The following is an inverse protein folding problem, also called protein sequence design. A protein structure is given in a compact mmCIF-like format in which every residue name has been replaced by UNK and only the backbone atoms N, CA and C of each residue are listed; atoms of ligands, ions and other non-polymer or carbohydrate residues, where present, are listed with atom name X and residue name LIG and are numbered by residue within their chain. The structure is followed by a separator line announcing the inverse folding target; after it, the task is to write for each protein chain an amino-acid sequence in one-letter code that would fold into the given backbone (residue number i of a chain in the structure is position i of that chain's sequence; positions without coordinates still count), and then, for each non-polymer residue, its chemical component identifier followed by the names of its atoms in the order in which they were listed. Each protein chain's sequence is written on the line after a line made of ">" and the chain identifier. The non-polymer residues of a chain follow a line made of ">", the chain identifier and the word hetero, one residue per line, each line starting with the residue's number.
data_IF_608954343921
#
_entry.id   IF_608954343921
#
_cell.length_a   1.000
_cell.length_b   1.000
_cell.length_c   1.000
_cell.angle_alpha   90.00
_cell.angle_beta   90.00
_cell.angle_gamma   90.00
#
_symmetry.space_group_name_H-M   'P 1'
#
loop_
_entity.id
_entity.type
_entity.pdbx_description
1 polymer ?
#
# COMPACT_ATOMS: atom_id res chain seq x y z
N UNK A 1 -5.17 -39.89 -57.17
CA UNK A 1 -4.65 -40.53 -55.75
C UNK A 1 -5.10 -39.37 -54.54
N UNK A 2 -6.83 -39.24 -54.57
CA UNK A 2 -7.69 -39.71 -53.15
C UNK A 2 -6.89 -40.00 -51.78
N UNK A 3 -7.10 -39.45 -50.54
CA UNK A 3 -6.71 -39.67 -49.37
C UNK A 3 -6.89 -38.73 -48.84
N UNK A 4 -8.38 -38.35 -48.08
CA UNK A 4 -8.59 -37.71 -47.24
C UNK A 4 -8.35 -38.06 -46.00
N UNK A 5 -8.43 -37.68 -44.64
CA UNK A 5 -8.47 -37.93 -43.15
C UNK A 5 -8.97 -37.21 -42.78
N UNK A 6 -9.88 -36.86 -42.09
CA UNK A 6 -11.00 -35.60 -41.55
C UNK A 6 -10.17 -35.78 -39.87
N UNK A 7 -11.07 -34.93 -39.45
CA UNK A 7 -11.64 -35.07 -37.72
C UNK A 7 -11.50 -36.04 -36.29
N UNK A 8 -10.76 -35.43 -35.85
CA UNK A 8 -11.86 -35.14 -34.05
C UNK A 8 -11.23 -34.63 -33.10
N UNK A 9 -12.66 -33.85 -32.99
CA UNK A 9 -12.60 -32.68 -31.86
C UNK A 9 -13.39 -33.58 -30.77
N UNK A 10 -12.87 -33.58 -29.51
CA UNK A 10 -13.65 -34.41 -28.18
C UNK A 10 -14.34 -32.77 -27.38
N UNK A 11 -15.24 -32.68 -27.78
CA UNK A 11 -16.10 -31.86 -26.58
C UNK A 11 -16.53 -32.99 -25.17
N UNK A 12 -16.47 -32.16 -24.18
CA UNK A 12 -17.33 -33.68 -23.17
C UNK A 12 -18.12 -32.65 -22.24
N UNK A 13 -19.33 -32.85 -22.56
CA UNK A 13 -20.74 -32.54 -21.59
C UNK A 13 -20.97 -33.19 -20.52
N UNK A 14 -21.40 -33.48 -19.86
CA UNK A 14 -22.18 -34.52 -19.26
C UNK A 14 -22.59 -33.63 -17.88
N UNK A 15 -24.06 -33.65 -18.14
CA UNK A 15 -25.48 -32.76 -16.85
C UNK A 15 -25.52 -33.94 -16.14
N UNK A 16 -26.04 -33.92 -14.85
CA UNK A 16 -26.52 -34.66 -13.85
C UNK A 16 -27.51 -33.64 -13.07
N UNK A 17 -28.47 -34.05 -13.61
CA UNK A 17 -29.96 -33.39 -12.74
C UNK A 17 -30.14 -34.51 -11.79
N UNK A 18 -31.46 -33.95 -10.98
CA UNK A 18 -31.79 -34.72 -9.70
C UNK A 18 -31.28 -34.56 -8.23
N UNK A 19 -32.09 -34.82 -6.99
CA UNK A 19 -33.82 -34.32 -6.99
C UNK A 19 -33.70 -33.74 -5.51
N UNK A 20 -34.81 -32.78 -5.15
CA UNK A 20 -34.96 -32.51 -3.83
C UNK A 20 -35.62 -33.47 -3.24
N UNK A 21 -36.23 -33.41 -1.75
CA UNK A 21 -37.50 -33.67 -1.38
C UNK A 21 -38.31 -32.41 -0.49
N UNK A 22 -39.26 -32.82 -0.18
CA UNK A 22 -39.67 -31.41 0.51
C UNK A 22 -40.16 -31.17 2.28
N UNK A 23 -40.27 -29.63 2.13
CA UNK A 23 -39.98 -28.86 3.73
C UNK A 23 -41.64 -29.63 4.61
N UNK A 24 -41.51 -29.57 5.96
CA UNK A 24 -42.32 -29.93 6.74
C UNK A 24 -42.51 -28.65 7.82
N UNK A 25 -43.28 -28.01 8.19
CA UNK A 25 -42.84 -26.98 9.29
C UNK A 25 -43.47 -27.51 10.46
N UNK A 26 -42.94 -26.64 11.74
CA UNK A 26 -43.38 -27.28 13.24
C UNK A 26 -43.21 -26.27 13.99
N UNK A 27 -44.48 -25.64 14.65
CA UNK A 27 -44.51 -24.71 15.76
C UNK A 27 -44.00 -24.78 16.61
N UNK A 28 -43.56 -24.09 17.79
CA UNK A 28 -44.10 -23.27 18.95
C UNK A 28 -43.84 -25.02 20.13
N UNK A 29 -42.80 -24.78 20.95
CA UNK A 29 -43.06 -24.81 22.57
C UNK A 29 -41.91 -24.33 23.50
N UNK A 30 -42.53 -23.27 23.93
CA UNK A 30 -41.60 -22.94 25.89
C UNK A 30 -41.82 -24.43 26.60
N UNK A 31 -40.86 -24.46 27.57
CA UNK A 31 -41.14 -24.77 28.39
C UNK A 31 -40.03 -24.56 29.47
N UNK A 32 -40.20 -23.24 30.41
CA UNK A 32 -39.05 -23.20 31.84
C UNK A 32 -39.65 -24.49 32.58
N UNK A 33 -38.90 -24.74 33.79
CA UNK A 33 -38.43 -25.28 34.70
C UNK A 33 -37.29 -25.45 35.41
N UNK A 34 -37.11 -24.63 36.44
CA UNK A 34 -36.62 -24.67 37.47
C UNK A 34 -36.70 -26.07 38.37
N UNK A 35 -35.78 -27.03 38.97
CA UNK A 35 -36.22 -27.99 40.08
C UNK A 35 -34.82 -26.98 41.23
N UNK A 36 -35.09 -26.72 42.09
CA UNK A 36 -34.60 -26.31 43.43
C UNK A 36 -33.74 -27.57 44.25
N UNK A 37 -32.74 -27.61 44.39
CA UNK A 37 -31.92 -28.20 45.75
C UNK A 37 -30.79 -27.65 46.63
N UNK A 38 -31.28 -27.54 47.31
CA UNK A 38 -30.60 -26.97 48.55
C UNK A 38 -29.77 -27.73 49.30
N UNK A 39 -28.44 -28.01 49.34
CA UNK A 39 -27.51 -28.36 50.34
C UNK A 39 -26.48 -27.79 50.61
N UNK A 40 -26.45 -26.95 51.58
CA UNK A 40 -24.96 -26.04 51.98
C UNK A 40 -23.80 -26.69 52.44
N UNK A 41 -23.16 -26.31 52.11
CA UNK A 41 -21.62 -26.31 52.85
C UNK A 41 -21.31 -25.21 52.89
N UNK A 42 -20.67 -24.62 53.75
CA UNK A 42 -19.56 -23.15 54.51
C UNK A 42 -18.09 -23.39 53.59
N UNK A 43 -17.82 -22.46 52.60
CA UNK A 43 -16.46 -22.28 52.20
C UNK A 43 -16.20 -21.26 52.56
N UNK A 44 -15.56 -21.12 53.28
CA UNK A 44 -14.22 -19.94 53.47
C UNK A 44 -14.13 -19.25 52.52
N UNK A 45 -14.07 -17.46 52.04
CA UNK A 45 -14.02 -16.72 51.30
C UNK A 45 -12.38 -16.20 51.59
N UNK A 46 -11.53 -16.70 51.02
CA UNK A 46 -10.01 -16.58 51.30
C UNK A 46 -10.02 -15.38 49.56
N UNK A 47 -9.97 -14.06 50.68
CA UNK A 47 -9.91 -12.92 49.30
C UNK A 47 -8.39 -12.88 48.84
N UNK A 48 -8.01 -13.73 47.93
CA UNK A 48 -6.89 -13.23 47.41
C UNK A 48 -6.99 -12.04 46.54
N UNK A 49 -6.26 -11.26 46.81
CA UNK A 49 -5.54 -9.71 46.24
C UNK A 49 -4.95 -10.09 44.86
N UNK A 50 -5.31 -10.79 43.66
CA UNK A 50 -4.68 -10.71 42.88
C UNK A 50 -4.84 -9.03 42.24
N UNK A 51 -3.75 -9.16 42.79
CA UNK A 51 -2.68 -7.74 41.62
C UNK A 51 -2.63 -8.01 40.08
N UNK A 52 -3.34 -6.99 39.32
CA UNK A 52 -3.63 -7.24 38.15
C UNK A 52 -2.20 -7.63 37.55
N UNK A 53 -1.72 -8.66 37.33
CA UNK A 53 -0.15 -9.00 36.12
C UNK A 53 -0.56 -7.82 35.31
N UNK A 54 0.71 -7.15 35.31
CA UNK A 54 1.62 -5.56 34.52
C UNK A 54 1.55 -6.94 33.04
N UNK A 55 0.54 -6.85 31.94
CA UNK A 55 1.24 -7.32 30.93
C UNK A 55 2.80 -6.84 30.06
N UNK A 56 2.99 -7.43 30.63
CA UNK A 56 4.88 -6.74 30.18
C UNK A 56 4.38 -6.96 28.96
N UNK A 57 4.40 -5.65 28.29
CA UNK A 57 5.01 -5.13 26.86
C UNK A 57 5.78 -5.87 26.38
N UNK A 58 6.11 -6.37 24.94
CA UNK A 58 6.91 -7.49 24.85
C UNK A 58 7.80 -6.08 23.99
N UNK A 59 9.29 -6.31 24.17
CA UNK A 59 10.49 -5.10 24.38
C UNK A 59 10.16 -4.91 23.00
N UNK A 60 9.98 -3.49 22.86
CA UNK A 60 9.92 -2.72 21.86
C UNK A 60 10.63 -2.93 20.91
N UNK A 61 11.13 -3.94 19.73
CA UNK A 61 12.63 -4.01 18.84
C UNK A 61 12.95 -2.97 18.71
N UNK A 62 14.44 -2.64 19.24
CA UNK A 62 15.05 -1.86 19.06
C UNK A 62 15.49 -1.71 17.34
N UNK A 63 15.08 -0.39 17.17
CA UNK A 63 15.44 0.34 15.51
C UNK A 63 16.72 -0.26 15.05
N UNK A 64 16.98 -0.63 14.24
CA UNK A 64 18.47 -0.92 13.26
C UNK A 64 18.96 0.11 13.11
N UNK A 65 20.31 0.19 13.13
CA UNK A 65 21.01 0.81 12.29
C UNK A 65 20.84 1.56 10.81
N UNK A 66 21.44 2.56 10.56
CA UNK A 66 21.47 2.42 9.03
C UNK A 66 22.61 1.95 8.42
N UNK A 67 22.76 1.68 7.64
CA UNK A 67 23.78 1.23 6.81
C UNK A 67 24.30 2.40 5.64
N UNK A 68 23.13 3.20 5.69
CA UNK A 68 23.53 4.41 4.56
C UNK A 68 23.93 5.59 5.50
N UNK A 69 24.97 6.03 5.07
CA UNK A 69 25.59 7.48 6.04
C UNK A 69 24.15 8.52 6.28
N UNK A 70 24.57 9.07 7.48
CA UNK A 70 23.57 10.40 7.41
C UNK A 70 23.54 11.53 6.48
N UNK A 71 24.63 12.02 5.76
CA UNK A 71 24.47 13.03 5.28
C UNK A 71 23.90 12.31 3.66
N UNK A 72 23.69 11.37 2.82
CA UNK A 72 23.20 10.61 1.87
C UNK A 72 21.87 10.51 2.28
N UNK A 73 21.34 10.65 3.81
CA UNK A 73 20.52 10.53 4.09
C UNK A 73 19.30 11.72 4.07
N UNK A 74 20.19 12.89 4.97
CA UNK A 74 19.75 13.92 4.62
C UNK A 74 19.85 14.71 3.20
N UNK A 75 20.40 14.25 2.22
CA UNK A 75 20.43 15.25 1.01
C UNK A 75 19.41 14.33 0.23
N UNK A 76 18.65 13.15 0.72
CA UNK A 76 17.87 12.68 0.00
C UNK A 76 16.62 13.55 -0.08
N UNK A 77 16.81 14.27 1.12
CA UNK A 77 15.17 14.67 1.54
C UNK A 77 15.45 16.49 0.79
N UNK A 78 13.66 17.40 0.20
CA UNK A 78 13.25 18.05 -0.42
C UNK A 78 12.15 18.41 -0.02
N UNK A 79 11.89 19.79 0.83
CA UNK A 79 11.01 20.23 1.43
C UNK A 79 10.18 21.36 0.94
N UNK A 80 8.97 21.61 1.11
CA UNK A 80 8.91 22.89 0.60
C UNK A 80 7.69 23.59 1.58
N UNK A 81 7.29 24.84 2.01
CA UNK A 81 6.62 25.06 2.69
C UNK A 81 6.81 24.96 4.53
N UNK A 82 5.91 25.37 5.35
CA UNK A 82 5.94 25.45 6.91
C UNK A 82 5.89 24.26 7.33
N UNK A 83 6.15 23.17 7.75
CA UNK A 83 5.57 22.05 8.56
C UNK A 83 4.87 22.33 9.54
N UNK A 84 5.05 23.44 10.22
CA UNK A 84 4.53 23.69 11.87
C UNK A 84 3.13 23.98 11.77
N UNK A 85 2.92 24.62 10.74
CA UNK A 85 1.59 25.23 10.41
C UNK A 85 0.78 24.43 9.37
N UNK A 86 -0.27 24.94 9.43
CA UNK A 86 -1.80 24.30 8.01
C UNK A 86 -2.26 23.00 8.33
N UNK A 87 -2.78 22.48 7.11
CA UNK A 87 -2.83 20.98 7.30
C UNK A 87 -1.32 20.35 7.26
N UNK A 88 -2.00 18.79 7.86
CA UNK A 88 -0.97 17.99 8.16
C UNK A 88 -0.01 18.20 6.77
N UNK A 89 1.24 17.71 7.58
CA UNK A 89 2.57 17.90 6.24
C UNK A 89 2.59 16.40 5.73
N UNK A 90 3.05 16.55 4.01
CA UNK A 90 3.31 15.52 3.21
C UNK A 90 4.26 14.95 3.15
N UNK A 91 4.88 13.40 3.37
CA UNK A 91 5.93 13.30 2.94
C UNK A 91 5.17 12.24 1.63
N UNK A 92 6.12 12.55 0.44
CA UNK A 92 6.08 11.91 -1.29
C UNK A 92 7.02 11.19 -1.11
N UNK A 93 6.64 9.71 -1.83
CA UNK A 93 7.74 8.85 -1.84
C UNK A 93 7.19 7.82 -3.47
N UNK A 94 8.30 8.33 -4.07
CA UNK A 94 8.16 7.81 -5.60
C UNK A 94 8.11 6.74 -6.29
N UNK A 95 7.48 5.99 -6.92
CA UNK A 95 8.03 4.83 -7.62
C UNK A 95 9.11 4.32 -8.57
N UNK A 96 8.94 3.24 -8.72
CA UNK A 96 9.75 2.50 -9.26
C UNK A 96 10.62 3.16 -10.53
N UNK A 97 11.59 3.26 -11.10
CA UNK A 97 12.30 4.09 -12.19
C UNK A 97 11.99 5.86 -12.22
N UNK A 98 11.77 6.23 -10.85
CA UNK A 98 11.23 7.77 -11.05
C UNK A 98 12.11 8.39 -10.02
N UNK A 99 12.62 9.32 -9.97
CA UNK A 99 12.81 10.55 -8.97
C UNK A 99 11.48 11.28 -9.07
N UNK A 100 11.52 11.67 -7.65
CA UNK A 100 10.70 11.87 -7.29
C UNK A 100 10.04 13.17 -7.33
N UNK A 101 10.88 14.25 -8.09
CA UNK A 101 10.47 15.50 -8.89
C UNK A 101 9.66 14.98 -10.07
N UNK A 102 10.32 14.19 -10.92
CA UNK A 102 9.75 13.50 -12.10
C UNK A 102 8.34 13.05 -11.53
N UNK A 103 7.86 12.40 -10.27
CA UNK A 103 7.10 11.88 -10.44
C UNK A 103 6.11 12.94 -9.56
N UNK A 104 6.58 14.08 -9.22
CA UNK A 104 5.12 14.59 -8.28
C UNK A 104 5.34 16.07 -8.60
N UNK A 105 6.21 16.52 -8.79
CA UNK A 105 6.82 17.95 -9.22
C UNK A 105 5.30 19.20 -9.95
N UNK A 106 4.93 18.21 -10.78
CA UNK A 106 4.05 18.78 -11.76
C UNK A 106 2.25 18.60 -11.35
N UNK A 107 2.13 17.61 -10.25
CA UNK A 107 1.26 17.25 -9.93
C UNK A 107 1.04 17.20 -8.33
N UNK A 108 1.00 16.34 -7.71
CA UNK A 108 0.95 16.68 -6.15
C UNK A 108 1.41 17.68 -5.23
N UNK A 109 2.63 17.83 -5.53
CA UNK A 109 3.73 18.66 -4.96
C UNK A 109 2.92 20.29 -5.29
N UNK A 110 3.00 20.69 -6.71
CA UNK A 110 2.39 21.64 -6.80
C UNK A 110 0.73 22.05 -6.32
N UNK A 111 -0.56 20.87 -6.23
CA UNK A 111 -1.43 20.60 -5.39
C UNK A 111 -1.01 21.45 -4.33
N UNK A 112 -0.74 20.97 -3.21
CA UNK A 112 0.21 20.98 -1.84
C UNK A 112 0.42 22.16 -1.80
N UNK A 113 1.75 22.61 -2.64
CA UNK A 113 2.10 23.88 -2.12
C UNK A 113 0.65 25.29 -2.56
N UNK A 114 -0.26 25.19 -3.63
CA UNK A 114 -1.21 26.00 -3.66
C UNK A 114 -2.51 26.04 -2.70
N UNK A 115 -2.12 25.21 -2.17
CA UNK A 115 -3.38 24.87 -0.82
C UNK A 115 -2.67 24.95 -0.04
N UNK A 116 -1.76 25.25 0.02
CA UNK A 116 -0.97 25.59 1.71
C UNK A 116 -0.75 24.51 2.38
N UNK A 117 -0.32 23.31 1.47
CA UNK A 117 -0.41 22.22 2.71
C UNK A 117 1.39 21.68 2.30
N UNK A 118 2.50 22.13 3.17
CA UNK A 118 3.59 21.74 3.51
C UNK A 118 4.16 20.26 3.08
N UNK A 119 5.24 19.99 2.19
CA UNK A 119 5.40 18.78 1.78
C UNK A 119 6.52 18.53 1.83
N UNK A 120 7.40 16.98 2.09
CA UNK A 120 8.65 16.69 1.50
C UNK A 120 8.81 15.75 0.78
N UNK A 121 9.90 15.49 -0.14
CA UNK A 121 9.90 14.44 -0.96
C UNK A 121 11.22 13.39 -0.65
N UNK A 122 11.31 12.19 -0.56
CA UNK A 122 12.40 11.64 -0.58
C UNK A 122 12.54 11.13 -2.21
N UNK A 123 14.15 11.32 -2.23
CA UNK A 123 14.66 10.69 -3.48
C UNK A 123 15.11 9.39 -3.30
N UNK A 124 15.03 8.59 -3.88
CA UNK A 124 15.23 6.86 -3.44
C UNK A 124 16.47 6.61 -4.13
N UNK A 125 17.11 5.89 -3.68
CA UNK A 125 18.74 5.69 -4.46
C UNK A 125 18.23 4.95 -5.46
N UNK A 126 19.12 5.38 -7.16
CA UNK A 126 19.16 4.86 -7.91
C UNK A 126 17.24 4.84 -9.27
N UNK A 127 17.05 5.73 -8.40
CA UNK A 127 15.68 6.07 -9.23
C UNK A 127 14.67 5.09 -9.18
N UNK A 128 14.64 4.67 -7.45
CA UNK A 128 14.11 3.37 -6.39
C UNK A 128 14.17 2.23 -7.51
N UNK A 129 15.97 2.60 -7.83
CA UNK A 129 15.89 0.50 -8.49
C UNK A 129 17.26 -0.15 -7.85
N UNK A 130 17.48 0.23 -6.37
CA UNK A 130 17.91 -0.29 -5.42
C UNK A 130 17.68 -1.30 -4.56
N UNK A 131 18.59 -1.65 -3.81
CA UNK A 131 18.16 -2.56 -2.60
C UNK A 131 16.70 -1.82 -2.03
N UNK A 132 15.15 -2.71 -1.83
CA UNK A 132 14.33 -1.59 -1.34
C UNK A 132 14.47 -1.49 0.10
N UNK A 133 15.29 -2.63 1.38
CA UNK A 133 15.32 -2.69 2.33
C UNK A 133 16.38 -1.27 2.89
N UNK A 134 17.40 -0.70 1.44
CA UNK A 134 18.24 0.17 1.69
C UNK A 134 17.51 2.14 1.70
N UNK A 135 15.95 1.50 0.79
CA UNK A 135 15.21 2.59 0.45
C UNK A 135 14.60 2.69 1.83
N UNK A 136 14.21 2.14 2.68
CA UNK A 136 13.60 1.69 3.93
C UNK A 136 14.27 2.77 4.61
N UNK A 137 15.54 2.18 4.80
CA UNK A 137 16.72 3.43 5.49
C UNK A 137 16.50 4.91 4.96
N UNK A 138 16.14 5.14 3.91
CA UNK A 138 15.88 6.83 3.35
C UNK A 138 14.30 7.03 3.79
N UNK A 139 13.04 6.24 4.20
CA UNK A 139 11.84 6.65 4.04
C UNK A 139 12.08 7.04 5.90
N UNK A 140 12.12 5.94 6.58
CA UNK A 140 12.93 6.03 8.39
C UNK A 140 12.99 7.03 8.08
N UNK A 141 14.32 7.61 7.76
CA UNK A 141 14.78 9.40 8.16
C UNK A 141 14.28 10.11 7.23
N UNK A 142 13.54 9.80 6.37
CA UNK A 142 12.66 11.37 5.70
C UNK A 142 11.26 11.51 7.05
N UNK A 143 10.73 10.24 7.38
CA UNK A 143 9.23 10.18 8.42
C UNK A 143 10.05 10.83 9.87
N UNK A 144 11.13 10.87 10.37
CA UNK A 144 11.55 10.98 11.71
C UNK A 144 11.90 12.37 11.47
N UNK A 145 12.84 13.35 9.96
CA UNK A 145 13.19 14.39 9.69
C UNK A 145 11.73 15.49 9.86
N UNK A 146 10.92 15.15 8.97
CA UNK A 146 9.68 15.59 8.95
C UNK A 146 8.95 16.19 10.00
N UNK A 147 8.49 14.90 10.87
CA UNK A 147 8.08 14.94 12.31
C UNK A 147 9.04 15.72 12.92
N UNK A 148 9.91 16.34 12.96
CA UNK A 148 10.85 16.77 14.13
C UNK A 148 10.38 17.95 13.67
N UNK A 149 10.73 18.05 12.18
CA UNK A 149 10.17 19.80 11.91
C UNK A 149 8.53 19.79 12.48
N UNK A 150 7.88 19.19 12.18
CA UNK A 150 6.42 19.51 12.06
C UNK A 150 6.16 19.95 13.74
N UNK A 151 6.63 19.01 14.78
CA UNK A 151 6.64 18.88 15.54
C UNK A 151 5.13 18.07 15.84
N UNK A 152 4.81 17.55 15.02
CA UNK A 152 3.24 16.77 14.95
C UNK A 152 3.32 15.43 14.01
N UNK A 153 2.09 14.31 13.93
CA UNK A 153 2.53 13.33 12.89
C UNK A 153 2.42 13.68 11.31
N UNK A 154 2.50 13.12 10.45
CA UNK A 154 2.59 13.29 9.26
C UNK A 154 1.82 12.71 8.22
N UNK A 155 1.67 13.04 7.26
CA UNK A 155 0.77 11.85 6.21
C UNK A 155 1.94 11.39 4.84
N UNK A 156 2.23 10.28 4.87
CA UNK A 156 2.78 9.89 3.76
C UNK A 156 1.79 9.77 2.29
N UNK A 157 2.43 10.33 0.98
CA UNK A 157 1.95 9.76 -0.08
C UNK A 157 2.73 8.79 -1.26
N UNK A 158 2.48 7.74 -1.09
CA UNK A 158 3.37 6.75 -2.10
C UNK A 158 2.51 6.29 -3.54
N UNK A 159 3.35 6.27 -4.73
CA UNK A 159 3.12 5.82 -5.84
C UNK A 159 3.83 4.32 -6.20
N UNK A 160 3.50 2.94 -6.42
CA UNK A 160 3.67 2.04 -6.70
C UNK A 160 4.70 1.39 -5.62
N UNK A 161 6.07 1.22 -6.00
CA UNK A 161 7.32 0.98 -5.05
C UNK A 161 6.99 1.65 -3.60
N UNK A 162 6.65 3.10 -4.18
CA UNK A 162 6.68 3.89 -2.68
C UNK A 162 5.42 4.37 -1.93
N UNK A 163 4.62 3.38 -2.60
CA UNK A 163 3.27 3.32 -1.59
C UNK A 163 3.37 1.75 -0.87
N UNK A 164 4.56 0.97 -1.19
CA UNK A 164 4.84 -0.12 -0.28
C UNK A 164 6.09 0.20 1.00
N UNK A 165 7.01 1.05 0.04
CA UNK A 165 8.24 0.71 0.93
C UNK A 165 8.13 1.58 2.55
N UNK A 166 7.11 2.49 2.34
CA UNK A 166 6.58 3.16 3.78
C UNK A 166 6.41 1.89 4.84
N UNK A 167 6.26 0.44 4.28
CA UNK A 167 5.67 -0.10 5.35
C UNK A 167 6.52 -1.22 5.90
N UNK A 168 8.16 -1.18 4.86
CA UNK A 168 9.10 -1.25 5.76
C UNK A 168 9.78 -0.87 6.49
N UNK A 169 9.72 0.52 6.63
CA UNK A 169 10.04 2.01 7.37
C UNK A 169 9.77 1.01 8.91
N UNK A 170 8.05 1.43 8.42
CA UNK A 170 7.03 1.03 9.68
C UNK A 170 7.49 -0.12 10.56
N UNK A 171 7.69 -1.06 9.84
CA UNK A 171 8.60 -2.58 10.52
C UNK A 171 9.54 -2.53 11.08
N UNK A 172 10.48 -2.03 10.44
CA UNK A 172 12.18 -2.15 11.32
C UNK A 172 12.22 -1.26 12.23
N UNK A 173 11.72 0.16 11.80
CA UNK A 173 12.27 1.57 12.69
C UNK A 173 10.46 1.45 13.45
N UNK A 174 10.07 0.96 14.17
CA UNK A 174 8.97 0.76 15.22
C UNK A 174 8.54 2.15 15.67
N UNK A 175 9.90 3.13 16.34
CA UNK A 175 9.38 4.40 16.62
C UNK A 175 8.54 5.18 15.86
N UNK A 176 8.84 5.12 14.29
CA UNK A 176 8.26 5.42 13.43
C UNK A 176 6.59 5.78 13.01
N UNK A 177 5.99 4.84 14.01
CA UNK A 177 4.69 4.22 13.90
C UNK A 177 4.03 5.02 14.92
N UNK A 178 4.07 5.57 15.69
CA UNK A 178 3.52 6.81 16.43
C UNK A 178 3.73 8.40 15.67
N UNK A 179 4.49 8.62 14.56
CA UNK A 179 5.00 9.69 13.49
C UNK A 179 3.92 9.59 12.47
N UNK A 180 3.47 8.72 12.05
CA UNK A 180 2.78 8.88 10.80
C UNK A 180 0.97 8.80 11.19
N UNK A 181 0.41 9.76 10.65
CA UNK A 181 -0.90 9.52 10.66
C UNK A 181 -2.00 8.98 9.35
N UNK A 182 -1.13 9.34 8.26
CA UNK A 182 -2.18 8.69 7.23
C UNK A 182 -0.93 7.54 6.33
N UNK A 183 -0.98 6.64 5.61
CA UNK A 183 -0.05 6.28 4.47
C UNK A 183 -1.35 5.80 3.36
N UNK A 184 -0.81 6.45 2.86
CA UNK A 184 -1.89 6.49 1.06
C UNK A 184 -1.19 6.01 0.01
N UNK A 185 -1.23 4.73 -0.21
CA UNK A 185 -0.18 4.30 -1.83
C UNK A 185 -1.80 4.48 -3.09
N UNK A 186 -0.94 4.35 -4.04
CA UNK A 186 -1.55 4.68 -5.20
C UNK A 186 -1.02 3.52 -6.30
N UNK A 187 -1.94 2.50 -6.77
CA UNK A 187 -1.51 1.49 -7.06
C UNK A 187 -0.08 0.91 -6.54
N UNK A 188 -0.33 0.36 -5.46
CA UNK A 188 1.16 0.21 -4.14
C UNK A 188 1.47 -1.21 -4.71
N UNK A 189 2.45 -2.06 -4.87
CA UNK A 189 3.57 -3.04 -5.25
C UNK A 189 3.21 -4.24 -3.54
N UNK A 190 1.92 -3.85 -2.90
CA UNK A 190 2.06 -4.54 -1.19
C UNK A 190 2.74 -5.83 -1.70
N UNK A 191 1.96 -6.31 -2.41
CA UNK A 191 1.68 -7.94 -2.84
C UNK A 191 3.25 -8.22 -3.96
N UNK A 192 4.18 -7.29 -4.49
CA UNK A 192 4.51 -7.29 -5.47
C UNK A 192 3.75 -7.96 -6.63
N UNK A 193 4.30 -8.14 -8.22
CA UNK A 193 3.98 -8.35 -9.36
C UNK A 193 4.54 -9.79 -10.03
N UNK A 194 3.43 -10.13 -10.84
CA UNK A 194 3.67 -11.19 -11.80
C UNK A 194 4.52 -10.91 -12.46
N UNK A 195 4.45 -9.74 -13.48
CA UNK A 195 4.88 -8.87 -14.45
C UNK A 195 6.70 -8.90 -14.26
N UNK A 196 6.84 -8.71 -12.75
CA UNK A 196 8.49 -8.80 -12.54
C UNK A 196 9.41 -10.29 -13.24
N UNK A 197 8.10 -11.01 -13.19
CA UNK A 197 9.07 -12.55 -13.06
C UNK A 197 9.58 -12.64 -14.56
N UNK A 198 8.81 -12.06 -15.71
CA UNK A 198 9.60 -11.86 -17.19
C UNK A 198 10.37 -10.67 -17.35
N UNK A 199 10.31 -9.79 -16.70
CA UNK A 199 11.22 -8.66 -16.36
C UNK A 199 12.51 -9.39 -16.23
N UNK A 200 12.77 -10.11 -14.93
CA UNK A 200 13.89 -10.49 -14.69
C UNK A 200 14.48 -11.96 -15.34
N UNK A 201 14.04 -12.21 -16.34
CA UNK A 201 14.21 -13.96 -16.23
C UNK A 201 16.10 -13.59 -17.26
N UNK A 202 16.53 -12.65 -17.83
CA UNK A 202 17.75 -12.37 -17.79
C UNK A 202 18.27 -11.40 -16.95
N UNK A 203 18.25 -11.37 -15.49
CA UNK A 203 18.72 -10.52 -14.96
C UNK A 203 18.10 -8.93 -14.67
N UNK A 204 17.68 -8.57 -14.06
CA UNK A 204 17.01 -7.25 -13.75
C UNK A 204 17.65 -5.98 -12.22
N UNK A 205 17.29 -4.98 -12.28
CA UNK A 205 17.31 -4.59 -10.87
C UNK A 205 16.89 -5.03 -9.67
N UNK A 206 17.86 -4.63 -8.44
CA UNK A 206 17.79 -5.20 -7.03
C UNK A 206 15.64 -4.92 -6.82
N UNK A 207 15.42 -4.03 -6.98
CA UNK A 207 13.97 -3.61 -6.59
C UNK A 207 13.30 -3.91 -7.10
N UNK A 208 13.32 -4.88 -8.69
CA UNK A 208 12.38 -5.34 -9.53
C UNK A 208 12.32 -6.69 -8.77
N UNK A 209 13.13 -7.52 -8.50
CA UNK A 209 13.87 -8.91 -7.72
C UNK A 209 12.46 -9.08 -6.80
N UNK A 210 12.91 -7.79 -6.04
CA UNK A 210 12.00 -8.08 -5.23
C UNK A 210 10.67 -7.68 -4.74
N UNK A 211 10.52 -6.58 -5.85
CA UNK A 211 8.45 -6.46 -6.20
C UNK A 211 8.02 -7.64 -6.80
N UNK A 212 8.96 -8.72 -7.06
CA UNK A 212 8.34 -9.82 -7.58
C UNK A 212 7.39 -10.90 -6.66
N UNK A 213 6.31 -11.27 -7.20
CA UNK A 213 5.30 -11.86 -6.29
C UNK A 213 5.59 -13.17 -5.53
N UNK A 214 5.92 -12.71 -4.14
CA UNK A 214 6.59 -14.55 -3.48
C UNK A 214 7.99 -14.35 -3.46
N UNK A 215 8.68 -12.93 -3.53
CA UNK A 215 10.23 -12.45 -3.08
C UNK A 215 10.75 -12.91 -1.73
N UNK A 216 11.64 -13.15 -1.02
CA UNK A 216 12.03 -12.95 0.49
C UNK A 216 11.54 -12.01 0.64
N UNK A 217 11.77 -10.72 0.37
CA UNK A 217 11.88 -8.91 0.75
C UNK A 217 9.71 -9.02 0.53
N UNK A 218 9.21 -9.46 0.36
CA UNK A 218 7.93 -9.46 0.26
C UNK A 218 7.44 -10.40 1.40
N UNK A 219 7.76 -11.89 1.12
CA UNK A 219 7.87 -12.51 2.71
C UNK A 219 7.94 -12.00 4.25
N UNK A 220 8.83 -11.22 4.06
CA UNK A 220 9.81 -10.34 5.12
C UNK A 220 9.02 -9.20 5.24
N UNK A 221 8.17 -8.20 4.75
CA UNK A 221 7.42 -7.16 4.67
C UNK A 221 6.18 -8.04 5.03
N UNK A 222 5.55 -8.99 4.95
CA UNK A 222 3.94 -8.92 4.91
C UNK A 222 3.79 -10.24 6.08
N UNK A 223 5.06 -10.59 6.65
CA UNK A 223 4.96 -11.80 7.90
C UNK A 223 4.54 -10.57 9.35
N UNK A 224 3.72 -11.66 9.81
CA UNK A 224 2.69 -10.92 11.26
C UNK A 224 1.65 -10.13 10.73
N UNK A 225 2.40 -8.73 10.29
CA UNK A 225 1.12 -7.63 10.36
C UNK A 225 1.64 -6.74 8.84
N UNK A 226 0.79 -6.32 8.28
CA UNK A 226 1.12 -5.91 7.52
C UNK A 226 0.20 -4.55 7.58
N UNK A 227 -0.23 -3.62 8.78
CA UNK A 227 -0.88 -2.37 9.17
C UNK A 227 -0.80 -2.13 10.81
N UNK A 228 -0.35 -0.92 11.29
CA UNK A 228 0.20 -0.76 12.82
C UNK A 228 -1.07 -0.05 13.30
N UNK A 229 -1.69 -0.03 14.48
CA UNK A 229 -2.52 0.26 15.29
C UNK A 229 -2.00 1.95 15.20
N UNK A 230 -2.95 2.97 14.98
CA UNK A 230 -3.10 4.26 15.39
C UNK A 230 -2.78 4.98 13.81
N UNK A 231 -2.64 4.02 12.71
CA UNK A 231 -2.24 4.37 11.27
C UNK A 231 -3.63 4.37 10.58
N UNK A 232 -4.09 5.20 9.67
CA UNK A 232 -4.65 5.39 8.47
C UNK A 232 -4.21 4.45 7.14
N UNK A 233 -4.75 3.64 6.57
CA UNK A 233 -4.14 2.94 5.46
C UNK A 233 -5.00 3.51 4.29
N UNK A 234 -4.80 4.06 3.21
CA UNK A 234 -5.27 4.07 1.59
C UNK A 234 -4.84 3.51 0.80
N UNK A 235 -5.05 2.47 0.50
CA UNK A 235 -4.74 1.98 -1.01
C UNK A 235 -5.52 1.62 -2.02
N UNK A 236 -5.50 2.57 -3.04
CA UNK A 236 -6.34 3.27 -4.12
C UNK A 236 -5.71 2.35 -5.12
N UNK A 237 -6.49 1.82 -5.66
CA UNK A 237 -5.93 0.96 -7.25
C UNK A 237 -6.78 1.01 -7.91
N UNK A 238 -5.97 0.44 -9.42
CA UNK A 238 -7.01 0.19 -10.55
C UNK A 238 -6.99 -1.30 -11.41
N UNK A 239 -7.76 -1.45 -11.79
CA UNK A 239 -8.17 -3.08 -11.89
C UNK A 239 -7.31 -2.72 -13.64
N UNK A 240 -6.85 -1.56 -14.30
CA UNK A 240 -6.40 -1.67 -15.14
C UNK A 240 -4.81 -1.21 -15.03
N UNK A 241 -4.61 -1.86 -13.88
CA UNK A 241 -2.95 -1.56 -13.87
C UNK A 241 -2.17 -2.74 -14.78
N UNK A 242 -0.80 -2.36 -15.37
CA UNK A 242 -0.81 -2.91 -16.00
C UNK A 242 0.53 -3.41 -16.13
N UNK A 243 0.84 -2.73 -14.64
CA UNK A 243 2.77 -3.39 -14.19
C UNK A 243 2.00 -3.94 -12.75
N UNK A 244 1.71 -3.13 -11.84
CA UNK A 244 0.96 -4.21 -10.58
C UNK A 244 0.40 -4.87 -10.79
N UNK A 245 0.45 -6.45 -10.96
CA UNK A 245 -0.49 -7.41 -11.17
C UNK A 245 -0.37 -8.56 -10.40
N UNK A 246 -1.90 -9.14 -10.13
CA UNK A 246 -3.40 -8.71 -10.42
C UNK A 246 -3.70 -7.57 -9.26
N UNK A 247 -4.14 -6.43 -9.77
CA UNK A 247 -4.60 -5.47 -9.27
C UNK A 247 -6.25 -5.41 -8.98
N UNK A 248 -6.80 -6.86 -8.60
CA UNK A 248 -8.48 -6.97 -8.78
C UNK A 248 -9.10 -7.83 -7.63
N UNK A 249 -9.84 -7.47 -7.03
CA UNK A 249 -10.22 -7.91 -5.69
C UNK A 249 -10.77 -9.83 -6.20
N UNK A 250 -10.39 -10.68 -5.00
CA UNK A 250 -10.44 -10.43 -4.24
C UNK A 250 -8.22 -10.38 -3.74
N UNK A 251 -7.82 -10.73 -4.88
CA UNK A 251 -6.01 -10.47 -4.91
C UNK A 251 -5.68 -9.47 -5.38
N UNK A 252 -6.18 -8.28 -5.17
CA UNK A 252 -5.36 -7.15 -5.77
C UNK A 252 -4.04 -6.76 -4.90
N UNK A 253 -2.99 -6.90 -4.87
CA UNK A 253 -1.56 -6.71 -4.96
C UNK A 253 -1.68 -5.56 -4.36
N UNK A 254 -2.37 -4.36 -4.68
CA UNK A 254 -1.71 -3.55 -4.10
C UNK A 254 -2.60 -3.39 -1.88
N UNK A 255 -3.95 -4.36 -1.91
CA UNK A 255 -4.97 -3.93 -0.82
C UNK A 255 -4.11 -5.09 0.16
N UNK A 256 -3.92 -4.34 1.41
CA UNK A 256 -3.71 -4.97 2.63
C UNK A 256 -5.12 -5.26 3.04
N UNK A 257 -5.20 -6.65 4.21
CA UNK A 257 -5.61 -7.16 4.63
C UNK A 257 -5.38 -7.38 6.58
N UNK A 258 -4.04 -7.65 6.68
CA UNK A 258 -3.94 -7.63 8.24
C UNK A 258 -3.23 -6.62 9.61
N UNK A 259 -3.02 -6.80 10.25
CA UNK A 259 -2.63 -5.39 11.39
C UNK A 259 -3.85 -5.22 12.03
N UNK A 260 -3.44 -4.14 12.64
CA UNK A 260 -4.47 -3.61 13.58
C UNK A 260 -4.40 -1.91 13.06
N UNK A 261 -3.92 -1.36 11.93
CA UNK A 261 -4.06 0.01 11.32
C UNK A 261 -5.60 -0.36 10.72
N UNK A 262 -6.13 1.18 10.77
CA UNK A 262 -7.55 1.38 9.84
C UNK A 262 -6.97 1.15 8.14
N UNK A 263 -8.47 -0.01 7.80
CA UNK A 263 -7.31 -0.33 6.46
C UNK A 263 -8.87 0.30 5.34
N UNK A 264 -8.77 1.17 4.22
CA UNK A 264 -9.30 1.08 2.91
C UNK A 264 -8.78 1.27 2.09
N UNK A 265 -9.21 -0.38 0.97
CA UNK A 265 -8.90 -0.73 0.17
C UNK A 265 -9.70 0.17 -1.19
N UNK A 266 -9.19 0.68 -2.36
CA UNK A 266 -9.89 1.14 -2.85
C UNK A 266 -10.14 0.84 -4.45
N UNK A 267 -10.86 -0.03 -4.95
CA UNK A 267 -10.18 -0.28 -6.61
C UNK A 267 -11.24 1.28 -7.37
N UNK A 268 -10.84 2.15 -8.06
CA UNK A 268 -11.09 3.27 -8.65
C UNK A 268 -12.54 3.21 -9.21
N UNK A 269 -12.58 1.79 -9.76
CA UNK A 269 -13.63 1.23 -10.95
C UNK A 269 -14.54 0.82 -10.11
N UNK A 270 -15.17 1.13 -9.03
CA UNK A 270 -16.04 1.12 -7.77
C UNK A 270 -16.43 2.53 -7.64
N UNK A 271 -15.78 3.12 -7.58
CA UNK A 271 -16.33 4.93 -8.01
C UNK A 271 -17.11 5.09 -9.81
N UNK A 272 -15.66 4.40 -10.09
CA UNK A 272 -16.13 5.05 -12.38
C UNK A 272 -16.23 3.51 -12.71
N UNK A 273 -16.90 3.05 -13.09
CA UNK A 273 -17.07 1.41 -13.35
C UNK A 273 -16.45 1.48 -14.57
N UNK A 274 -16.60 2.69 -15.69
CA UNK A 274 -16.06 2.26 -17.13
C UNK A 274 -14.49 3.15 -16.97
N UNK A 275 -14.01 3.31 -15.91
CA UNK A 275 -12.78 4.37 -15.65
C UNK A 275 -11.38 3.13 -15.97
N UNK A 276 -10.74 4.05 -16.78
CA UNK A 276 -9.32 3.34 -17.00
C UNK A 276 -8.33 4.59 -16.94
N UNK A 277 -7.19 3.98 -16.34
CA UNK A 277 -6.15 4.55 -15.85
C UNK A 277 -4.87 3.09 -15.42
N UNK A 278 -3.86 3.82 -16.50
CA UNK A 278 -2.50 2.78 -16.34
C UNK A 278 -1.78 3.24 -15.12
N UNK A 279 -1.06 2.33 -14.89
CA UNK A 279 -0.43 2.72 -13.58
C UNK A 279 0.26 3.87 -13.29
N UNK A 280 1.53 4.50 -14.35
CA UNK A 280 1.87 5.40 -13.97
C UNK A 280 0.43 6.93 -14.22
N UNK A 281 -0.58 6.69 -15.05
CA UNK A 281 -1.69 7.71 -14.17
C UNK A 281 -2.25 7.86 -13.40
N UNK A 282 -2.52 6.39 -12.86
CA UNK A 282 -2.91 6.65 -11.16
C UNK A 282 -1.82 7.51 -10.15
N UNK A 283 -0.36 7.05 -10.38
CA UNK A 283 0.72 7.85 -9.67
C UNK A 283 0.98 9.39 -10.16
N UNK A 284 0.43 9.51 -11.02
CA UNK A 284 0.82 11.10 -11.54
C UNK A 284 -0.74 12.32 -11.92
N UNK A 285 -1.70 11.71 -12.88
CA UNK A 285 -2.66 12.34 -13.52
C UNK A 285 -3.89 11.83 -13.32
N UNK A 286 -4.08 10.84 -12.47
CA UNK A 286 -5.74 10.14 -12.53
C UNK A 286 -6.45 11.42 -11.38
N UNK A 287 -7.47 11.69 -11.97
CA UNK A 287 -8.98 12.34 -11.09
C UNK A 287 -8.78 11.46 -10.03
N UNK A 288 -9.36 10.47 -10.07
CA UNK A 288 -10.36 9.28 -8.88
C UNK A 288 -9.32 9.34 -7.94
N UNK A 289 -7.95 9.21 -8.11
CA UNK A 289 -6.81 8.57 -7.56
C UNK A 289 -6.29 9.71 -6.59
N UNK A 290 -6.52 10.90 -7.12
CA UNK A 290 -5.72 12.40 -6.62
C UNK A 290 -7.48 12.43 -5.56
N UNK A 291 -8.64 12.20 -5.62
CA UNK A 291 -9.86 12.48 -5.19
C UNK A 291 -9.66 11.62 -3.57
N UNK A 292 -9.15 10.72 -3.85
CA UNK A 292 -8.92 9.54 -2.70
C UNK A 292 -7.89 10.12 -1.66
N UNK A 293 -6.61 10.67 -2.39
CA UNK A 293 -5.83 11.40 -1.80
C UNK A 293 -6.31 12.30 -0.78
N UNK A 294 -6.87 13.35 -1.37
CA UNK A 294 -7.12 14.42 -0.65
C UNK A 294 -8.40 13.75 0.17
N UNK A 295 -9.47 12.75 0.04
CA UNK A 295 -9.86 12.46 1.09
C UNK A 295 -9.82 12.68 2.40
N UNK A 296 -8.36 10.89 1.79
CA UNK A 296 -7.93 10.28 3.11
C UNK A 296 -6.99 12.11 4.04
N UNK A 297 -6.63 12.56 2.91
CA UNK A 297 -6.12 13.66 3.88
C UNK A 297 -6.23 14.82 4.29
N UNK A 298 -7.64 15.05 4.49
CA UNK A 298 -8.57 16.04 4.97
C UNK A 298 -9.63 15.33 5.65
N UNK A 299 -9.45 14.56 6.14
CA UNK A 299 -10.61 13.47 7.39
C UNK A 299 -9.78 12.79 8.49
N UNK A 300 -10.37 12.40 9.07
CA UNK A 300 -10.19 11.34 10.12
C UNK A 300 -10.02 9.99 9.56
N UNK A 301 -9.40 9.05 9.50
CA UNK A 301 -9.67 7.63 8.83
C UNK A 301 -8.76 7.76 7.89
N UNK A 302 -8.84 6.33 6.98
CA UNK A 302 -8.45 6.22 5.70
C UNK A 302 -9.59 7.01 4.48
N UNK A 303 -9.26 7.29 3.29
CA UNK A 303 -9.70 7.26 2.26
C UNK A 303 -11.32 6.36 2.46
N UNK A 304 -12.42 7.13 2.28
CA UNK A 304 -13.65 6.81 1.66
C UNK A 304 -14.69 6.98 0.98
N UNK A 305 -14.45 5.68 -0.28
CA UNK A 305 -15.19 5.82 -1.95
C UNK A 305 -16.90 6.46 -1.55
N UNK A 306 -17.30 6.27 -0.17
CA UNK A 306 -18.54 6.66 -0.30
C UNK A 306 -18.79 8.66 -0.03
N UNK A 307 -17.27 9.22 0.68
CA UNK A 307 -17.52 10.79 0.13
C UNK A 307 -17.40 11.32 -0.97
N UNK A 308 -16.54 10.24 -2.01
CA UNK A 308 -15.95 10.99 -3.45
C UNK A 308 -17.27 10.85 -4.13
N UNK A 309 -17.40 12.40 -4.90
CA UNK A 309 -18.55 12.64 -5.72
C UNK A 309 -18.41 11.76 -6.80
N UNK A 310 -19.57 11.40 -7.57
CA UNK A 310 -19.17 10.68 -8.63
C UNK A 310 -18.82 11.63 -9.89
N UNK A 311 -19.38 13.10 -9.75
CA UNK A 311 -18.70 13.82 -10.50
C UNK A 311 -16.88 13.90 -11.44
N UNK A 312 -16.29 13.03 -10.36
CA UNK A 312 -15.06 12.84 -10.60
C UNK A 312 -14.72 12.32 -11.92
N UNK A 313 -15.55 10.77 -11.92
CA UNK A 313 -15.69 10.31 -13.87
C UNK A 313 -15.81 11.25 -14.59
N UNK A 314 -16.05 12.11 -14.71
CA UNK A 314 -15.83 13.06 -15.48
C UNK A 314 -14.79 14.21 -16.41
N UNK A 315 -13.81 13.91 -15.28
CA UNK A 315 -12.53 14.43 -15.51
C UNK A 315 -11.92 13.78 -16.10
N UNK A 316 -11.26 14.54 -17.25
CA UNK A 316 -10.00 13.75 -17.37
C UNK A 316 -8.80 13.81 -17.09
N UNK A 317 -8.33 14.96 -15.72
CA UNK A 317 -7.36 14.59 -15.10
C UNK A 317 -7.11 15.30 -13.88
N UNK A 318 -6.64 14.84 -12.99
CA UNK A 318 -6.52 15.38 -11.64
C UNK A 318 -6.60 17.03 -11.29
N UNK A 319 -7.22 17.73 -10.86
CA UNK A 319 -7.01 19.18 -10.21
C UNK A 319 -5.60 19.62 -10.39
N UNK A 320 -5.57 20.76 -10.65
CA UNK A 320 -4.17 21.50 -10.48
C UNK A 320 -2.75 21.06 -11.82
N UNK A 321 -3.39 20.20 -12.58
CA UNK A 321 -2.57 19.35 -13.61
C UNK A 321 -3.13 20.52 -14.82
N UNK A 322 -2.00 20.99 -15.68
CA UNK A 322 -1.99 21.84 -16.66
C UNK A 322 -1.81 21.00 -18.00
N UNK A 323 -3.50 21.26 -18.60
CA UNK A 323 -3.34 20.18 -20.29
C UNK A 323 -2.50 20.56 -21.00
N UNK A 324 -1.86 22.06 -20.58
CA UNK A 324 -1.01 22.00 -22.21
C UNK A 324 -0.02 22.09 -21.48
N UNK A 325 0.58 21.17 -20.42
CA UNK A 325 2.04 20.78 -20.38
C UNK A 325 1.59 19.17 -20.13
N UNK A 326 0.22 19.17 -19.85
CA UNK A 326 0.26 17.34 -19.47
C UNK A 326 0.90 16.31 -20.93
N UNK A 327 0.64 16.26 -21.63
CA UNK A 327 1.47 15.50 -22.63
C UNK A 327 3.49 15.64 -22.83
N UNK A 328 4.08 16.20 -22.29
CA UNK A 328 5.08 16.99 -22.32
C UNK A 328 5.71 16.34 -20.95
N UNK A 329 4.95 16.62 -19.59
CA UNK A 329 5.22 15.63 -18.45
C UNK A 329 5.32 14.20 -18.31
N UNK A 330 4.27 13.59 -18.73
CA UNK A 330 3.74 12.62 -18.98
C UNK A 330 4.49 11.69 -19.78
N UNK A 331 4.89 12.15 -20.89
CA UNK A 331 5.57 11.66 -22.32
C UNK A 331 7.37 11.66 -21.22
N UNK A 332 7.62 12.54 -20.55
CA UNK A 332 8.92 12.43 -19.57
C UNK A 332 9.10 10.93 -19.13
N UNK A 333 8.12 11.74 -18.01
CA UNK A 333 8.04 9.99 -17.16
C UNK A 333 7.92 8.96 -17.63
N UNK A 334 7.26 8.64 -18.79
CA UNK A 334 7.36 7.36 -19.66
C UNK A 334 8.56 7.12 -20.07
N UNK A 335 9.47 8.03 -20.71
CA UNK A 335 10.71 7.47 -21.30
C UNK A 335 11.55 7.52 -20.41
N UNK A 336 11.87 8.29 -19.14
CA UNK A 336 12.96 8.23 -17.98
C UNK A 336 12.36 6.53 -17.47
N UNK A 337 11.03 6.37 -17.39
CA UNK A 337 10.70 4.73 -16.70
C UNK A 337 11.48 3.75 -17.46
N UNK A 338 11.40 4.05 -19.03
CA UNK A 338 11.55 3.09 -19.83
C UNK A 338 13.19 2.93 -20.03
N UNK A 339 13.44 4.27 -19.92
CA UNK A 339 15.22 3.93 -19.89
C UNK A 339 15.93 3.25 -19.02
N UNK A 340 15.18 3.51 -17.63
CA UNK A 340 15.87 2.69 -16.46
C UNK A 340 15.44 1.36 -16.37
N UNK A 341 14.21 0.62 -17.00
CA UNK A 341 14.73 -0.30 -17.09
C UNK A 341 15.74 -1.14 -17.98
N UNK A 342 15.92 -0.11 -18.64
CA UNK A 342 17.08 -0.80 -19.43
C UNK A 342 18.70 -0.29 -19.18
N UNK A 343 18.85 0.50 -18.24
CA UNK A 343 20.11 0.97 -17.83
C UNK A 343 20.40 0.78 -16.41
N UNK A 344 19.54 0.68 -15.54
CA UNK A 344 19.95 0.48 -14.41
C UNK A 344 20.70 -0.79 -14.01
N UNK A 345 21.36 -0.88 -13.22
CA UNK A 345 22.31 -2.23 -13.25
C UNK A 345 21.63 -3.16 -12.72
N UNK A 346 21.89 -4.33 -13.39
CA UNK A 346 21.07 -6.02 -12.84
C UNK A 346 21.76 -6.64 -11.69
N UNK A 347 21.18 -7.34 -10.98
CA UNK A 347 21.24 -8.51 -10.15
C UNK A 347 20.70 -9.62 -11.24
N UNK A 348 21.43 -10.79 -10.83
CA UNK A 348 20.97 -12.04 -11.60
C UNK A 348 20.29 -12.99 -10.54
N UNK A 349 20.02 -12.21 -8.76
CA UNK A 349 19.04 -12.75 -7.65
C UNK A 349 18.30 -11.71 -6.96
N UNK A 350 17.73 -12.42 -6.52
CA UNK A 350 17.14 -11.34 -5.28
C UNK A 350 18.04 -10.71 -4.24
N UNK A 351 18.25 -9.65 -3.63
CA UNK A 351 19.76 -9.01 -2.66
C UNK A 351 18.92 -9.88 -1.36
N UNK A 352 20.02 -10.72 -0.62
CA UNK A 352 19.59 -11.35 0.41
C UNK A 352 18.80 -10.46 1.55
N UNK A 353 18.07 -10.76 2.72
CA UNK A 353 17.51 -9.87 3.14
C UNK A 353 18.57 -9.39 4.58
N UNK A 354 18.15 -8.39 4.85
CA UNK A 354 18.98 -7.48 5.82
C UNK A 354 19.08 -8.72 6.90
N UNK A 355 20.05 -8.49 8.33
CA UNK A 355 20.16 -9.44 8.94
C UNK A 355 18.72 -8.87 10.19
N UNK A 356 18.12 -7.85 9.86
CA UNK A 356 17.50 -7.34 10.70
C UNK A 356 15.59 -8.30 10.71
N UNK A 357 15.95 -8.29 9.14
CA UNK A 357 14.55 -8.96 8.60
C UNK A 357 14.70 -10.55 8.23
N UNK A 358 15.84 -11.06 8.55
CA UNK A 358 15.52 -12.51 8.72
C UNK A 358 15.02 -13.26 9.46
#
# INVERSE_FOLDING_TARGET
>A
MRGDAEARVLSAHAVLVGEQPPGLGGTMRRSSSLLAGLAGALVLTLAALTAPAAVAGAPVATAPAYSVAEGDLDASLTCDGDPTTGPTPVLLVPGTTLTPDLNFSWNYARQFTRAGRSWCWVELPGHAMRDIQVAGEYVAHAIRTLHEAAGRPISIVGFSQGGMVPRWALKYWPDTRAMVDDLIGLDPSNHGTLDAYPVCLVGCAPALWQQRTGSAFLRALNADAETWAGISYSQVFTATDEIVVPNIAPFASSALSTGEGEISNVLVQSICPVHVSDHLSMGTSDPVGHALVLDALTHDGPADPARISRAVCLRALAPGISPASFASNFTRVLAVAATQLVVAPRAYREPELADYAR
#
